data_IF_417594316266
#
_entry.id   IF_417594316266
#
_cell.length_a   1.000
_cell.length_b   1.000
_cell.length_c   1.000
_cell.angle_alpha   90.00
_cell.angle_beta   90.00
_cell.angle_gamma   90.00
#
_symmetry.space_group_name_H-M   'P 1'
#
loop_
_entity.id
_entity.type
_entity.pdbx_description
1 polymer ?
#
# COMPACT_ATOMS: atom_id res chain seq x y z
N UNK A 1 31.78 48.72 22.31
CA UNK A 1 30.59 49.48 22.34
C UNK A 1 29.51 48.55 21.53
N UNK A 2 28.09 48.30 22.02
CA UNK A 2 27.33 47.36 21.19
C UNK A 2 26.11 48.02 20.25
N UNK A 3 26.08 47.10 19.42
CA UNK A 3 24.98 47.45 18.32
C UNK A 3 24.85 46.45 17.36
N UNK A 4 23.88 45.71 17.62
CA UNK A 4 22.77 44.34 17.36
C UNK A 4 21.80 45.61 16.18
N UNK A 5 21.75 44.74 14.90
CA UNK A 5 20.71 44.85 14.46
C UNK A 5 18.89 43.68 14.78
N UNK A 6 18.04 44.58 15.20
CA UNK A 6 17.15 44.49 15.63
C UNK A 6 16.53 43.61 14.33
N UNK A 7 16.42 42.72 13.93
CA UNK A 7 15.09 41.97 13.07
C UNK A 7 14.21 41.94 13.66
N UNK A 8 12.90 42.71 12.80
CA UNK A 8 11.54 43.06 13.13
C UNK A 8 10.93 41.63 13.62
N UNK A 9 10.39 41.18 14.19
CA UNK A 9 9.99 40.34 15.28
C UNK A 9 8.13 40.82 14.26
N UNK A 10 7.60 39.20 13.81
CA UNK A 10 5.85 39.33 14.44
C UNK A 10 5.04 40.30 13.26
N UNK A 11 4.82 39.72 11.86
CA UNK A 11 3.68 39.39 11.36
C UNK A 11 2.96 37.95 11.58
N UNK A 12 3.41 36.98 11.97
CA UNK A 12 3.32 35.47 12.07
C UNK A 12 2.59 35.17 13.39
N UNK A 13 2.91 36.03 13.74
CA UNK A 13 2.06 35.73 15.39
C UNK A 13 0.26 36.19 15.59
N UNK A 14 -0.27 36.89 14.73
CA UNK A 14 -1.54 37.31 14.35
C UNK A 14 -2.25 36.50 13.62
N UNK A 15 -1.78 35.67 12.86
CA UNK A 15 -2.76 34.55 11.86
C UNK A 15 -2.45 33.30 12.39
N UNK A 16 -1.48 32.94 13.07
CA UNK A 16 -1.25 31.11 13.52
C UNK A 16 -0.62 31.59 15.04
N UNK A 17 -1.92 31.55 16.26
CA UNK A 17 -1.70 31.36 17.33
C UNK A 17 -0.57 30.89 18.29
N UNK A 18 -0.34 30.79 19.11
CA UNK A 18 1.08 30.35 20.29
C UNK A 18 1.17 29.04 19.67
N UNK A 19 2.45 28.61 19.77
CA UNK A 19 2.51 26.80 19.36
C UNK A 19 2.20 26.27 20.94
N UNK A 20 1.80 25.07 21.40
CA UNK A 20 1.50 24.54 22.44
C UNK A 20 3.04 24.27 23.28
N UNK A 21 3.35 25.48 24.55
CA UNK A 21 4.09 24.76 25.63
C UNK A 21 4.33 23.34 25.43
N UNK A 22 5.61 22.59 25.52
CA UNK A 22 6.26 21.79 26.32
C UNK A 22 6.05 21.60 27.54
N UNK A 23 4.74 20.76 28.20
CA UNK A 23 5.09 20.70 30.07
C UNK A 23 6.32 20.01 29.87
N UNK A 24 7.43 20.06 30.95
CA UNK A 24 8.05 19.70 31.68
C UNK A 24 7.85 18.23 32.00
N UNK A 25 8.81 17.32 32.49
CA UNK A 25 8.94 16.07 32.76
C UNK A 25 8.04 16.45 34.55
N UNK A 26 6.87 15.21 34.77
CA UNK A 26 6.43 14.56 35.52
C UNK A 26 5.63 13.41 35.41
N UNK A 27 6.35 12.70 36.60
CA UNK A 27 5.78 11.67 36.90
C UNK A 27 4.79 10.95 36.50
N UNK A 28 5.05 9.42 36.38
CA UNK A 28 4.07 8.34 35.91
C UNK A 28 2.68 8.31 37.14
N UNK A 29 1.54 8.16 36.74
CA UNK A 29 0.60 7.85 38.01
C UNK A 29 0.41 6.26 37.52
N UNK A 30 0.01 5.87 38.61
CA UNK A 30 0.29 4.27 39.28
C UNK A 30 -1.49 4.02 38.39
N UNK A 31 -1.22 2.48 38.21
CA UNK A 31 -2.69 1.83 37.53
C UNK A 31 -4.06 1.50 38.81
N UNK A 32 -4.47 1.72 38.31
CA UNK A 32 -6.07 1.11 39.31
C UNK A 32 -6.44 0.24 39.26
N UNK A 33 -6.34 -0.40 41.10
CA UNK A 33 -7.63 -1.78 41.52
C UNK A 33 -7.33 -2.81 40.67
N UNK A 34 -6.99 -3.41 41.33
CA UNK A 34 -7.14 -5.43 41.57
C UNK A 34 -8.08 -5.09 42.60
N UNK A 35 -9.32 -6.32 42.87
CA UNK A 35 -9.68 -5.51 44.47
C UNK A 35 -8.93 -6.57 45.33
N UNK A 36 -8.92 -6.27 46.83
CA UNK A 36 -7.57 -6.31 47.64
C UNK A 36 -8.84 -7.47 48.40
N UNK A 37 -9.01 -8.10 48.41
CA UNK A 37 -9.66 -8.94 49.66
C UNK A 37 -9.18 -8.65 51.19
N UNK A 38 -9.67 -8.69 52.48
CA UNK A 38 -9.24 -8.15 53.78
C UNK A 38 -8.92 -9.25 54.48
N UNK A 39 -7.62 -9.26 54.96
CA UNK A 39 -8.13 -10.19 55.92
C UNK A 39 -8.06 -11.37 56.33
N UNK A 40 -6.87 -12.00 56.79
CA UNK A 40 -6.84 -12.92 58.01
C UNK A 40 -5.27 -13.10 58.69
N UNK A 41 -5.54 -13.12 59.93
CA UNK A 41 -4.56 -12.20 60.85
C UNK A 41 -3.46 -14.12 60.88
N UNK A 42 -1.84 -14.03 60.65
CA UNK A 42 -0.72 -14.43 60.65
C UNK A 42 -1.37 -15.06 62.37
N UNK A 43 -0.13 -16.17 62.94
CA UNK A 43 -0.57 -16.48 64.30
C UNK A 43 -0.26 -15.86 65.36
N UNK A 44 -0.70 -15.15 66.01
CA UNK A 44 -0.63 -14.66 67.81
C UNK A 44 -0.93 -14.76 68.09
N UNK A 45 -0.52 -15.49 69.50
CA UNK A 45 -1.31 -15.81 70.99
C UNK A 45 -1.80 -17.41 71.02
N UNK A 46 -0.82 -17.96 72.04
CA UNK A 46 -1.46 -19.21 72.60
C UNK A 46 -2.42 -19.13 73.15
N UNK A 47 -3.42 -19.95 73.63
CA UNK A 47 -3.83 -20.44 74.60
C UNK A 47 -3.24 -21.73 75.21
N UNK A 48 -2.85 -20.83 76.51
CA UNK A 48 -1.94 -21.60 77.83
C UNK A 48 -3.24 -22.96 78.26
N UNK A 49 -3.49 -23.81 77.62
CA UNK A 49 -4.26 -24.91 78.05
C UNK A 49 -4.42 -26.33 77.23
N UNK A 50 -3.09 -27.01 76.98
CA UNK A 50 -2.81 -27.93 76.62
C UNK A 50 -1.55 -28.32 77.87
N UNK A 51 -0.69 -27.29 78.43
CA UNK A 51 0.07 -27.29 79.64
C UNK A 51 -0.54 -27.61 80.72
N UNK A 52 -1.72 -27.31 80.96
CA UNK A 52 -2.55 -27.36 82.46
C UNK A 52 -3.09 -28.24 82.37
N UNK A 53 -3.57 -29.09 81.55
CA UNK A 53 -4.52 -30.57 81.62
C UNK A 53 -3.69 -31.56 81.81
N UNK A 54 -2.07 -31.40 81.45
CA UNK A 54 -1.18 -32.78 81.76
C UNK A 54 -0.88 -32.07 83.65
N UNK A 55 -1.23 -31.20 84.37
CA UNK A 55 -0.63 -30.86 85.86
C UNK A 55 -1.89 -31.24 86.94
N UNK A 56 -2.85 -31.56 86.51
CA UNK A 56 -3.66 -31.70 87.43
C UNK A 56 -5.00 -33.15 86.97
N UNK A 57 -4.38 -33.97 86.50
CA UNK A 57 -4.66 -35.40 86.54
C UNK A 57 -3.68 -35.83 87.67
N UNK A 58 -3.27 -35.92 88.81
CA UNK A 58 -2.63 -36.51 89.76
C UNK A 58 -3.32 -37.31 90.37
N UNK A 59 -3.71 -39.02 89.98
CA UNK A 59 -3.75 -39.52 90.91
C UNK A 59 -3.46 -40.76 90.12
N UNK A 60 -2.45 -41.17 91.51
CA UNK A 60 -1.85 -42.29 91.70
C UNK A 60 -2.19 -43.94 91.50
N UNK A 61 -1.63 -44.39 90.40
CA UNK A 61 -2.84 -45.50 89.74
C UNK A 61 -1.33 -45.77 88.91
N UNK A 62 -0.85 -47.77 88.31
CA UNK A 62 0.09 -47.83 87.68
C UNK A 62 -0.07 -48.24 86.17
N UNK A 63 1.41 -48.32 85.69
CA UNK A 63 1.37 -48.09 83.94
C UNK A 63 0.33 -49.14 83.03
N UNK A 64 -0.04 -49.76 83.61
CA UNK A 64 -1.02 -50.94 82.48
C UNK A 64 -2.13 -50.54 82.31
N UNK A 65 -3.09 -49.38 82.86
CA UNK A 65 -3.84 -49.23 82.71
C UNK A 65 -4.43 -47.96 81.62
N UNK A 66 -3.43 -46.93 81.24
CA UNK A 66 -3.37 -45.75 80.15
C UNK A 66 -3.44 -45.97 78.66
N UNK A 67 -2.89 -46.87 78.52
CA UNK A 67 -2.68 -47.40 76.88
C UNK A 67 -4.14 -47.93 76.37
N UNK A 68 -5.08 -48.84 77.05
CA UNK A 68 -6.10 -49.15 76.94
C UNK A 68 -7.39 -48.11 76.49
N UNK A 69 -7.14 -46.98 77.68
CA UNK A 69 -8.25 -45.94 77.18
C UNK A 69 -7.86 -45.05 76.53
N UNK A 70 -6.61 -44.71 76.21
CA UNK A 70 -6.03 -44.05 74.67
C UNK A 70 -6.45 -44.84 73.66
N UNK A 71 -6.79 -45.46 73.27
CA UNK A 71 -6.52 -46.46 72.21
C UNK A 71 -8.14 -46.50 71.48
N UNK A 72 -8.96 -46.17 72.73
CA UNK A 72 -10.20 -46.54 72.63
C UNK A 72 -11.38 -45.60 72.13
N UNK A 73 -10.80 -44.20 72.98
CA UNK A 73 -11.08 -42.82 72.33
C UNK A 73 -10.84 -42.59 70.72
N UNK A 74 -9.34 -42.77 70.77
CA UNK A 74 -8.20 -42.30 69.25
C UNK A 74 -9.28 -42.65 68.17
N UNK A 75 -9.76 -44.23 68.04
CA UNK A 75 -10.24 -44.80 67.39
C UNK A 75 -11.31 -44.87 66.09
N UNK A 76 -12.65 -43.92 67.45
CA UNK A 76 -13.92 -43.98 66.82
C UNK A 76 -13.58 -42.51 66.89
N UNK A 77 -13.17 -41.26 67.20
CA UNK A 77 -13.05 -39.56 67.07
C UNK A 77 -11.79 -39.98 65.27
N UNK A 78 -10.81 -40.71 65.56
CA UNK A 78 -10.09 -40.66 64.32
C UNK A 78 -11.05 -40.89 62.97
N UNK A 79 -12.10 -41.72 63.23
CA UNK A 79 -12.77 -42.47 62.22
C UNK A 79 -14.04 -41.36 61.57
N UNK A 80 -14.34 -40.74 62.48
CA UNK A 80 -15.49 -39.41 62.23
C UNK A 80 -15.00 -38.63 61.88
N UNK A 81 -14.02 -38.33 61.93
CA UNK A 81 -12.70 -37.02 61.26
C UNK A 81 -12.26 -37.42 60.17
N UNK A 82 -11.61 -38.42 60.02
CA UNK A 82 -11.41 -38.99 58.52
C UNK A 82 -12.47 -39.35 57.57
N UNK A 83 -13.38 -39.64 57.79
CA UNK A 83 -14.50 -39.93 57.12
C UNK A 83 -15.19 -38.53 56.56
N UNK A 84 -15.19 -37.78 57.76
CA UNK A 84 -16.27 -35.90 57.46
C UNK A 84 -15.27 -35.24 56.58
N UNK A 85 -13.83 -35.05 57.22
CA UNK A 85 -12.63 -34.91 55.87
C UNK A 85 -12.76 -35.48 54.13
N UNK A 86 -12.91 -36.79 54.20
CA UNK A 86 -12.77 -37.67 53.06
C UNK A 86 -14.12 -36.92 52.29
N UNK A 87 -15.56 -36.75 53.09
CA UNK A 87 -16.72 -36.36 52.81
C UNK A 87 -16.66 -35.21 51.94
N UNK A 88 -15.85 -33.98 52.68
CA UNK A 88 -15.17 -32.42 52.72
C UNK A 88 -14.54 -32.34 51.34
N UNK A 89 -13.76 -33.35 51.32
CA UNK A 89 -12.49 -33.10 50.30
C UNK A 89 -13.68 -33.71 48.69
N UNK A 90 -13.85 -34.70 49.16
CA UNK A 90 -14.51 -35.52 47.40
C UNK A 90 -16.11 -34.39 47.23
N UNK A 91 -16.77 -33.26 48.63
CA UNK A 91 -17.47 -32.44 47.96
C UNK A 91 -16.59 -31.17 46.88
N UNK A 92 -15.67 -30.63 47.99
CA UNK A 92 -14.36 -29.65 47.03
C UNK A 92 -14.25 -30.24 45.82
N UNK A 93 -13.81 -31.53 45.77
CA UNK A 93 -13.24 -31.81 44.71
C UNK A 93 -14.58 -31.10 43.17
N UNK A 94 -15.61 -32.13 44.04
CA UNK A 94 -17.11 -31.92 43.02
C UNK A 94 -17.09 -29.88 42.59
N UNK A 95 -17.10 -29.15 43.25
CA UNK A 95 -17.02 -28.17 43.56
C UNK A 95 -15.86 -27.29 42.73
N UNK A 96 -14.68 -27.70 42.45
CA UNK A 96 -13.59 -27.37 42.07
C UNK A 96 -14.13 -27.61 40.53
N UNK A 97 -14.15 -28.89 40.27
CA UNK A 97 -14.50 -29.82 38.94
C UNK A 97 -15.97 -28.49 38.06
N UNK A 98 -17.11 -28.35 39.02
CA UNK A 98 -17.55 -27.67 38.99
C UNK A 98 -17.38 -25.82 38.33
N UNK A 99 -16.98 -25.49 39.39
CA UNK A 99 -16.06 -23.99 38.79
C UNK A 99 -15.25 -24.02 37.71
N UNK A 100 -14.65 -25.17 37.46
CA UNK A 100 -13.79 -25.44 36.09
C UNK A 100 -14.64 -25.32 35.06
N UNK A 101 -15.70 -26.20 35.32
CA UNK A 101 -16.55 -26.08 34.15
C UNK A 101 -17.72 -25.13 33.94
N UNK A 102 -17.75 -23.95 34.59
CA UNK A 102 -18.07 -22.73 34.68
C UNK A 102 -17.10 -21.93 33.86
N UNK A 103 -16.06 -21.95 34.34
CA UNK A 103 -14.63 -21.17 33.76
C UNK A 103 -14.65 -21.48 32.21
N UNK A 104 -14.64 -22.48 31.76
CA UNK A 104 -14.64 -23.12 30.24
C UNK A 104 -15.94 -22.59 29.85
N UNK A 105 -17.23 -22.94 30.27
CA UNK A 105 -18.36 -22.14 29.67
C UNK A 105 -18.21 -20.41 29.70
N UNK A 106 -17.61 -19.54 30.53
CA UNK A 106 -17.38 -17.89 30.69
C UNK A 106 -16.13 -17.74 29.86
N UNK A 107 -15.27 -18.66 29.43
CA UNK A 107 -14.40 -18.90 28.51
C UNK A 107 -14.80 -19.17 27.08
N UNK A 108 -15.71 -19.57 26.75
CA UNK A 108 -16.71 -19.44 25.10
C UNK A 108 -16.52 -18.55 24.86
N UNK A 109 -16.49 -17.70 23.94
CA UNK A 109 -17.57 -16.60 23.36
C UNK A 109 -18.54 -16.74 23.04
N UNK A 110 -19.29 -15.98 23.68
CA UNK A 110 -20.95 -16.20 23.86
C UNK A 110 -21.40 -16.08 22.12
N UNK A 111 -22.10 -16.63 22.21
CA UNK A 111 -22.90 -16.68 20.79
C UNK A 111 -23.39 -15.31 20.03
N UNK A 112 -23.80 -14.72 21.24
CA UNK A 112 -24.40 -12.98 21.04
C UNK A 112 -23.25 -12.14 20.32
N UNK A 113 -21.99 -12.56 21.17
CA UNK A 113 -20.86 -11.74 20.53
C UNK A 113 -20.08 -12.35 19.58
N UNK A 114 -20.45 -13.56 19.06
CA UNK A 114 -20.09 -14.34 18.05
C UNK A 114 -21.60 -13.17 16.28
N UNK A 115 -22.33 -13.31 17.13
CA UNK A 115 -23.68 -12.66 16.14
C UNK A 115 -22.90 -11.12 15.21
N UNK A 116 -22.73 -10.49 16.99
CA UNK A 116 -21.86 -8.77 17.20
C UNK A 116 -20.82 -9.05 16.10
N UNK A 117 -20.07 -9.66 16.04
CA UNK A 117 -18.75 -9.91 15.51
C UNK A 117 -18.98 -10.04 13.72
N UNK A 118 -19.81 -10.92 13.45
CA UNK A 118 -20.28 -11.15 12.17
C UNK A 118 -20.96 -9.66 11.92
N UNK A 119 -21.97 -8.93 12.43
CA UNK A 119 -22.92 -8.20 12.23
C UNK A 119 -21.85 -7.09 11.83
N UNK A 120 -20.70 -6.80 12.71
CA UNK A 120 -19.83 -5.85 12.42
C UNK A 120 -18.35 -6.36 11.44
N UNK A 121 -18.08 -6.99 11.11
CA UNK A 121 -17.77 -7.82 9.95
C UNK A 121 -18.76 -7.29 8.74
N UNK A 122 -19.85 -7.64 8.74
CA UNK A 122 -20.10 -7.31 7.45
C UNK A 122 -20.85 -5.66 7.24
N UNK A 123 -20.50 -5.38 8.33
CA UNK A 123 -20.96 -3.82 8.32
C UNK A 123 -19.24 -2.82 7.80
N UNK A 124 -18.50 -3.08 8.69
CA UNK A 124 -17.21 -3.07 7.70
C UNK A 124 -16.69 -3.36 6.42
N UNK A 125 -17.43 -4.61 5.87
CA UNK A 125 -17.12 -5.03 4.37
C UNK A 125 -18.21 -4.22 3.80
N UNK A 126 -19.16 -3.77 3.92
CA UNK A 126 -20.16 -3.25 3.10
C UNK A 126 -19.71 -1.24 3.56
N UNK A 127 -18.86 -0.95 4.39
CA UNK A 127 -18.33 0.42 4.46
C UNK A 127 -16.90 0.31 3.35
N UNK A 128 -16.03 -0.70 3.58
CA UNK A 128 -14.63 -0.58 2.55
C UNK A 128 -15.26 -0.98 1.13
N UNK A 129 -16.12 -1.61 1.16
CA UNK A 129 -17.07 -1.83 -0.29
C UNK A 129 -17.39 -0.21 -1.05
N UNK A 130 -18.35 0.18 -0.16
CA UNK A 130 -18.57 1.60 -0.52
C UNK A 130 -17.90 2.58 -0.84
N UNK A 131 -16.48 2.76 -0.12
CA UNK A 131 -15.52 3.41 -0.30
C UNK A 131 -14.48 2.83 -1.21
N UNK A 132 -14.72 1.40 -1.59
CA UNK A 132 -14.03 1.46 -3.08
C UNK A 132 -14.56 1.71 -4.11
N UNK A 133 -16.34 1.82 -4.16
CA UNK A 133 -16.64 2.29 -5.42
C UNK A 133 -16.45 3.96 -5.33
N UNK A 134 -16.77 4.27 -4.24
CA UNK A 134 -16.77 6.03 -3.90
C UNK A 134 -15.30 6.22 -4.93
N UNK A 135 -14.09 5.67 -4.57
CA UNK A 135 -12.63 6.01 -4.94
C UNK A 135 -12.65 5.81 -6.60
N UNK A 136 -13.39 4.58 -7.29
CA UNK A 136 -13.23 4.08 -8.59
C UNK A 136 -14.40 5.34 -9.29
N UNK A 137 -15.18 5.57 -8.65
CA UNK A 137 -16.00 7.30 -9.55
C UNK A 137 -15.21 7.99 -9.40
N UNK A 138 -14.44 8.42 -8.13
CA UNK A 138 -13.58 9.69 -8.52
C UNK A 138 -12.22 9.49 -9.00
N UNK A 139 -11.79 8.05 -9.48
CA UNK A 139 -11.05 7.99 -10.61
C UNK A 139 -11.17 8.23 -11.51
N UNK A 140 -12.14 7.56 -12.00
CA UNK A 140 -13.10 7.73 -12.98
C UNK A 140 -13.69 9.09 -13.82
N UNK A 141 -13.64 9.83 -12.86
CA UNK A 141 -13.97 11.08 -13.07
C UNK A 141 -12.62 12.09 -13.51
N UNK A 142 -11.77 11.76 -12.57
CA UNK A 142 -10.48 12.48 -12.81
C UNK A 142 -9.32 12.26 -14.19
N UNK A 143 -9.87 11.11 -14.42
CA UNK A 143 -9.16 10.56 -16.16
C UNK A 143 -10.10 11.07 -16.80
N UNK A 144 -11.55 11.27 -17.40
CA UNK A 144 -12.36 12.14 -17.78
C UNK A 144 -11.99 13.19 -17.85
N UNK A 145 -11.90 14.10 -17.17
CA UNK A 145 -11.42 15.50 -16.75
C UNK A 145 -10.41 15.80 -17.46
N UNK A 146 -9.29 14.73 -16.95
CA UNK A 146 -7.65 14.74 -17.58
C UNK A 146 -7.50 14.59 -18.94
N UNK A 147 -8.96 13.37 -19.58
CA UNK A 147 -8.95 13.56 -21.12
C UNK A 147 -9.61 14.63 -21.86
N UNK A 148 -10.27 15.18 -21.26
CA UNK A 148 -11.11 16.53 -21.66
C UNK A 148 -9.91 17.66 -21.95
N UNK A 149 -9.39 17.69 -20.65
CA UNK A 149 -7.67 18.98 -20.38
C UNK A 149 -7.42 18.73 -21.67
N UNK A 150 -6.89 17.43 -21.76
CA UNK A 150 -5.87 16.95 -23.19
C UNK A 150 -6.18 17.26 -24.39
N UNK A 151 -7.42 16.96 -24.52
CA UNK A 151 -8.60 17.30 -25.98
C UNK A 151 -8.35 19.31 -26.09
N UNK A 152 -8.93 19.37 -24.82
CA UNK A 152 -8.56 21.20 -25.33
C UNK A 152 -7.27 21.90 -25.41
N UNK A 153 -6.48 21.66 -24.86
CA UNK A 153 -5.01 21.96 -24.94
C UNK A 153 -4.77 21.40 -26.13
N UNK A 154 -5.29 20.25 -26.92
CA UNK A 154 -4.72 20.16 -28.17
C UNK A 154 -5.55 21.05 -28.99
N UNK A 155 -6.87 20.87 -29.20
CA UNK A 155 -7.58 21.90 -29.77
C UNK A 155 -7.06 23.63 -30.11
N UNK A 156 -6.67 24.08 -28.56
CA UNK A 156 -6.22 25.20 -28.64
C UNK A 156 -4.32 25.66 -29.33
N UNK A 157 -3.63 24.43 -28.97
CA UNK A 157 -2.40 24.30 -30.21
C UNK A 157 -2.85 23.97 -31.43
N UNK A 158 -3.59 23.51 -32.03
CA UNK A 158 -4.35 23.42 -33.35
C UNK A 158 -4.82 24.82 -33.56
N UNK A 159 -5.76 25.70 -33.09
CA UNK A 159 -6.09 26.75 -32.87
C UNK A 159 -4.84 28.10 -33.44
N UNK A 160 -3.68 27.84 -32.30
CA UNK A 160 -2.78 28.88 -32.59
C UNK A 160 -1.81 28.59 -33.57
N UNK A 161 -1.45 26.81 -33.85
CA UNK A 161 -1.26 26.95 -35.29
C UNK A 161 -1.67 27.42 -36.65
N UNK A 162 -2.92 27.59 -36.56
CA UNK A 162 -3.80 27.66 -38.16
C UNK A 162 -3.51 29.62 -37.34
N UNK A 163 -3.72 29.97 -36.53
CA UNK A 163 -3.55 31.70 -36.04
C UNK A 163 -2.07 32.13 -36.75
N UNK A 164 -1.05 31.08 -36.40
CA UNK A 164 0.22 31.79 -36.82
C UNK A 164 0.41 31.05 -38.16
N UNK A 165 -0.22 30.34 -39.10
CA UNK A 165 0.10 29.95 -40.05
C UNK A 165 -1.04 31.55 -40.85
N UNK A 166 -1.98 32.21 -40.55
CA UNK A 166 -2.88 32.61 -40.92
C UNK A 166 -1.82 34.51 -40.77
N UNK A 167 -1.34 34.33 -39.92
CA UNK A 167 -0.25 35.24 -39.68
C UNK A 167 0.53 35.85 -40.35
N UNK A 168 1.27 34.00 -41.34
CA UNK A 168 2.46 34.87 -41.86
C UNK A 168 1.94 34.45 -43.22
N UNK A 169 1.05 34.03 -43.45
CA UNK A 169 -0.10 34.40 -44.88
C UNK A 169 -0.07 36.06 -44.87
N UNK A 170 -0.61 36.46 -44.15
CA UNK A 170 -1.24 38.19 -44.08
C UNK A 170 0.32 38.92 -44.26
N UNK A 171 1.11 38.13 -43.29
CA UNK A 171 2.80 39.41 -43.35
C UNK A 171 3.56 39.06 -44.48
N UNK A 172 3.01 37.77 -45.03
CA UNK A 172 3.73 37.41 -46.52
C UNK A 172 2.85 38.28 -47.47
N UNK A 173 1.41 38.57 -47.74
CA UNK A 173 0.79 39.56 -48.50
C UNK A 173 1.11 40.68 -48.54
N UNK A 174 1.12 41.80 -47.04
CA UNK A 174 1.10 42.83 -47.26
C UNK A 174 2.74 43.24 -47.33
N UNK A 175 3.53 42.22 -47.34
CA UNK A 175 5.32 42.56 -48.22
C UNK A 175 4.84 42.52 -49.40
N UNK A 176 3.96 41.62 -49.67
CA UNK A 176 4.05 41.68 -51.69
C UNK A 176 3.09 42.90 -51.96
N UNK A 177 1.88 43.51 -51.22
CA UNK A 177 1.32 44.81 -51.38
C UNK A 177 2.89 45.66 -51.42
N UNK A 178 3.56 45.84 -50.69
CA UNK A 178 4.60 47.12 -50.09
C UNK A 178 5.54 46.98 -51.47
N UNK A 179 6.01 45.50 -52.04
CA UNK A 179 6.72 45.68 -53.32
C UNK A 179 5.72 46.46 -54.77
N UNK A 180 4.91 45.43 -54.45
CA UNK A 180 3.85 46.30 -55.47
C UNK A 180 4.12 47.97 -55.62
N UNK A 181 3.80 48.68 -54.44
CA UNK A 181 3.49 49.56 -54.05
C UNK A 181 4.92 50.15 -54.64
N UNK A 182 5.88 49.85 -54.09
CA UNK A 182 7.65 50.32 -54.34
C UNK A 182 8.31 50.48 -55.67
N UNK A 183 7.53 49.19 -56.66
CA UNK A 183 8.02 49.44 -58.28
C UNK A 183 6.89 50.07 -59.10
N UNK A 184 5.22 50.49 -57.97
CA UNK A 184 4.53 51.87 -59.32
C UNK A 184 4.98 52.99 -58.48
N UNK A 185 5.65 53.00 -57.47
CA UNK A 185 6.68 54.32 -57.47
C UNK A 185 8.04 55.10 -58.26
N UNK A 186 8.43 53.65 -58.18
CA UNK A 186 9.88 53.75 -59.19
C UNK A 186 9.29 53.97 -60.87
N UNK A 187 8.47 52.99 -61.34
CA UNK A 187 7.87 53.07 -62.59
C UNK A 187 6.97 54.55 -62.94
N UNK A 188 6.53 55.66 -61.61
CA UNK A 188 6.04 56.95 -61.71
C UNK A 188 7.19 57.87 -62.12
N UNK A 189 8.20 57.71 -60.80
CA UNK A 189 9.47 58.15 -60.95
C UNK A 189 10.04 58.14 -62.44
N UNK A 190 10.30 57.59 -62.85
CA UNK A 190 11.31 56.75 -63.86
C UNK A 190 10.31 57.50 -65.39
N UNK A 191 9.23 57.69 -65.24
CA UNK A 191 8.23 58.17 -66.05
C UNK A 191 8.28 59.89 -66.08
N UNK A 192 8.39 60.26 -64.76
CA UNK A 192 8.43 61.88 -64.56
C UNK A 192 9.70 61.84 -65.22
N UNK A 193 10.88 61.43 -65.14
CA UNK A 193 12.31 61.72 -65.65
C UNK A 193 12.05 61.84 -67.00
N UNK A 194 11.85 60.35 -67.57
CA UNK A 194 11.50 60.02 -69.17
C UNK A 194 11.31 61.69 -69.86
N UNK A 195 9.27 62.34 -69.12
CA UNK A 195 8.91 63.48 -69.53
C UNK A 195 9.77 64.29 -69.98
N UNK A 196 10.74 64.47 -68.31
CA UNK A 196 11.15 65.55 -68.05
C UNK A 196 12.41 66.02 -69.81
N UNK A 197 13.21 65.09 -69.54
CA UNK A 197 14.71 64.75 -70.50
C UNK A 197 13.58 64.85 -71.91
N UNK A 198 12.62 64.45 -72.48
CA UNK A 198 11.80 64.80 -73.50
C UNK A 198 11.46 66.18 -73.73
N UNK A 199 10.99 66.80 -73.05
CA UNK A 199 10.46 68.36 -72.80
C UNK A 199 11.87 69.19 -72.62
N UNK A 200 12.66 68.42 -71.93
CA UNK A 200 13.92 69.44 -72.34
C UNK A 200 14.32 69.26 -74.03
N UNK A 201 14.73 67.84 -74.28
CA UNK A 201 15.56 67.67 -75.50
C UNK A 201 14.62 68.24 -76.92
N UNK A 202 12.90 68.42 -77.03
CA UNK A 202 12.16 69.15 -77.53
C UNK A 202 12.67 71.25 -77.07
N UNK A 203 12.64 71.36 -76.12
CA UNK A 203 13.36 72.74 -76.00
C UNK A 203 14.62 73.28 -75.90
N UNK A 204 15.78 72.17 -76.11
CA UNK A 204 17.07 72.61 -77.19
C UNK A 204 16.61 72.39 -78.37
N UNK A 205 15.61 71.66 -79.02
CA UNK A 205 15.81 71.70 -80.48
C UNK A 205 14.73 73.28 -80.67
N UNK A 206 14.17 73.98 -79.34
CA UNK A 206 13.95 75.27 -80.16
C UNK A 206 14.62 76.12 -80.31
N UNK A 207 15.95 75.95 -79.66
CA UNK A 207 17.24 77.70 -79.41
C UNK A 207 18.43 76.97 -79.92
N UNK A 208 18.51 77.79 -80.75
CA UNK A 208 20.23 77.82 -80.95
C UNK A 208 20.65 77.67 -82.20
N UNK A 209 20.47 78.21 -83.59
CA UNK A 209 21.57 78.34 -84.53
C UNK A 209 22.38 79.51 -84.48
N UNK A 210 23.72 79.75 -84.06
CA UNK A 210 24.98 79.44 -84.79
C UNK A 210 26.04 79.50 -83.76
N UNK A 211 27.28 79.03 -83.96
CA UNK A 211 28.50 79.41 -83.82
C UNK A 211 29.57 79.77 -85.35
N UNK A 212 29.76 80.62 -85.00
CA UNK A 212 30.85 81.58 -85.89
C UNK A 212 32.17 80.86 -85.51
N UNK A 213 32.64 79.92 -86.10
CA UNK A 213 33.69 80.16 -85.61
C UNK A 213 35.30 80.02 -87.13
N UNK A 214 36.18 80.96 -86.84
CA UNK A 214 37.48 80.97 -86.92
C UNK A 214 38.31 79.52 -87.64
N UNK A 215 38.20 79.20 -88.44
CA UNK A 215 39.12 77.99 -88.60
C UNK A 215 39.94 77.03 -88.03
N UNK A 216 39.93 76.35 -86.70
CA UNK A 216 40.33 75.59 -86.13
C UNK A 216 40.92 74.11 -87.15
N UNK A 217 41.77 73.57 -86.77
CA UNK A 217 42.29 72.67 -87.38
C UNK A 217 41.06 71.21 -87.19
N UNK A 218 40.05 71.40 -87.85
CA UNK A 218 38.97 70.37 -87.99
C UNK A 218 39.24 68.79 -87.75
N UNK A 219 40.23 68.76 -88.16
CA UNK A 219 40.55 67.53 -89.35
C UNK A 219 41.33 66.74 -87.74
N UNK A 220 41.99 67.67 -86.74
CA UNK A 220 42.58 67.13 -85.93
C UNK A 220 41.57 66.61 -84.46
N UNK A 221 40.06 67.82 -84.29
CA UNK A 221 39.39 67.71 -83.58
C UNK A 221 38.71 66.60 -83.86
N UNK A 222 38.03 66.62 -85.32
CA UNK A 222 37.70 65.18 -85.67
C UNK A 222 38.17 63.74 -85.52
N UNK A 223 39.54 63.46 -85.27
CA UNK A 223 40.52 62.58 -85.26
C UNK A 223 40.48 62.17 -83.67
N UNK A 224 40.74 63.38 -82.85
CA UNK A 224 40.72 63.42 -81.46
C UNK A 224 39.29 62.78 -81.02
N UNK A 225 37.86 63.32 -81.33
CA UNK A 225 36.39 62.92 -80.70
C UNK A 225 36.81 61.49 -81.11
N UNK A 226 36.90 61.33 -82.56
CA UNK A 226 37.00 59.50 -83.00
C UNK A 226 37.64 58.91 -82.09
N UNK A 227 38.80 59.25 -81.67
CA UNK A 227 39.31 58.67 -80.79
C UNK A 227 39.10 58.64 -79.29
N UNK A 228 38.38 59.28 -78.85
CA UNK A 228 38.18 59.50 -77.53
C UNK A 228 36.31 58.66 -77.37
N UNK A 229 36.04 58.54 -79.18
CA UNK A 229 34.77 57.86 -79.26
C UNK A 229 34.86 55.98 -79.22
N UNK A 230 35.80 55.71 -80.02
CA UNK A 230 36.79 54.78 -79.95
C UNK A 230 37.02 54.16 -78.29
N UNK A 231 37.85 54.83 -77.87
CA UNK A 231 38.14 54.81 -75.78
C UNK A 231 37.21 54.75 -75.06
N UNK A 232 35.95 55.03 -75.47
CA UNK A 232 34.44 54.82 -75.01
C UNK A 232 33.68 54.02 -75.34
N UNK A 233 33.56 53.74 -76.38
CA UNK A 233 32.94 52.15 -76.61
C UNK A 233 34.32 50.93 -76.64
N UNK A 234 35.33 51.28 -76.56
CA UNK A 234 36.36 50.12 -76.06
C UNK A 234 35.80 49.75 -74.66
N UNK A 235 35.73 50.82 -73.53
CA UNK A 235 36.05 51.04 -72.35
C UNK A 235 34.35 50.56 -71.78
N UNK A 236 33.46 50.47 -72.61
CA UNK A 236 31.79 50.24 -72.24
C UNK A 236 31.71 49.30 -72.56
N UNK A 237 32.39 48.30 -73.88
CA UNK A 237 32.65 46.69 -74.06
C UNK A 237 33.08 45.94 -72.88
N UNK A 238 34.30 46.85 -72.16
CA UNK A 238 35.08 45.76 -71.31
C UNK A 238 34.52 45.78 -70.03
N UNK A 239 33.78 47.17 -69.65
CA UNK A 239 32.99 47.15 -68.46
C UNK A 239 32.00 46.14 -68.74
N UNK A 240 30.87 46.25 -69.42
CA UNK A 240 29.54 45.41 -70.03
C UNK A 240 30.56 44.00 -69.61
N UNK A 241 31.36 43.33 -71.00
CA UNK A 241 31.87 41.76 -69.98
C UNK A 241 32.47 41.42 -68.95
N UNK A 242 32.91 42.44 -67.90
CA UNK A 242 32.96 42.67 -66.70
C UNK A 242 31.98 42.47 -65.82
N UNK A 243 30.49 43.19 -66.31
CA UNK A 243 29.65 42.88 -65.34
C UNK A 243 28.75 41.73 -65.98
N UNK A 244 29.04 41.44 -67.01
CA UNK A 244 28.51 39.67 -67.39
C UNK A 244 29.00 38.71 -66.70
N UNK A 245 30.46 39.11 -66.88
CA UNK A 245 30.98 37.49 -66.14
C UNK A 245 30.96 37.56 -64.34
N UNK A 246 30.91 38.77 -64.06
CA UNK A 246 30.33 38.99 -62.86
C UNK A 246 28.93 38.31 -62.32
N UNK A 247 28.39 38.73 -62.88
CA UNK A 247 26.88 38.47 -63.18
C UNK A 247 26.86 36.58 -63.00
N UNK A 248 27.23 36.30 -64.71
CA UNK A 248 27.35 34.76 -64.74
C UNK A 248 27.90 33.96 -63.17
N UNK A 249 29.30 34.45 -62.66
CA UNK A 249 30.04 34.27 -61.42
C UNK A 249 29.01 33.83 -60.65
N UNK A 250 28.17 34.85 -60.22
CA UNK A 250 27.57 35.22 -59.22
C UNK A 250 26.12 34.17 -59.55
N UNK A 251 25.41 34.01 -60.30
CA UNK A 251 24.89 33.24 -60.32
C UNK A 251 24.81 31.38 -60.34
N UNK A 252 26.42 31.46 -60.57
CA UNK A 252 26.90 29.88 -60.78
C UNK A 252 27.26 29.98 -59.57
N UNK A 253 27.90 30.49 -58.42
CA UNK A 253 27.77 30.40 -57.33
C UNK A 253 26.57 30.21 -56.35
N UNK A 254 25.71 31.40 -56.81
CA UNK A 254 23.98 30.63 -56.09
C UNK A 254 23.77 29.43 -56.25
N UNK A 255 23.62 29.02 -57.41
CA UNK A 255 23.35 27.36 -58.01
C UNK A 255 23.94 26.46 -57.38
N UNK A 256 25.58 26.73 -57.14
CA UNK A 256 25.95 25.57 -56.52
C UNK A 256 25.81 25.75 -55.00
N UNK A 257 25.62 26.93 -54.41
CA UNK A 257 25.48 26.96 -52.93
C UNK A 257 23.85 26.64 -52.74
N UNK A 258 22.83 26.44 -53.73
CA UNK A 258 21.96 26.15 -53.61
C UNK A 258 21.57 24.36 -53.87
N UNK A 259 22.71 23.85 -54.78
CA UNK A 259 22.86 22.42 -54.71
C UNK A 259 23.76 21.34 -53.41
N UNK A 260 24.62 22.66 -53.20
CA UNK A 260 24.96 21.93 -51.79
C UNK A 260 23.80 22.03 -50.49
N UNK A 261 23.02 22.91 -50.68
CA UNK A 261 21.84 23.18 -49.54
C UNK A 261 21.41 21.62 -49.46
N UNK A 262 20.78 21.03 -50.83
CA UNK A 262 19.92 20.45 -51.48
C UNK A 262 20.52 18.89 -50.95
N UNK A 263 21.79 18.87 -51.43
CA UNK A 263 22.50 17.63 -50.76
C UNK A 263 23.01 17.46 -49.25
N UNK A 264 22.81 18.59 -48.18
CA UNK A 264 23.34 18.41 -46.74
C UNK A 264 21.61 18.21 -46.41
N UNK A 265 20.82 18.64 -47.02
CA UNK A 265 19.27 18.65 -46.73
C UNK A 265 19.04 17.10 -46.91
N UNK A 266 19.50 16.42 -47.97
CA UNK A 266 19.55 15.05 -48.30
C UNK A 266 20.02 13.79 -47.37
N UNK A 267 21.01 14.27 -46.58
CA UNK A 267 21.83 13.39 -45.73
C UNK A 267 21.58 13.62 -44.57
N UNK A 268 20.98 14.80 -43.98
CA UNK A 268 19.96 15.03 -42.87
C UNK A 268 18.91 14.09 -43.16
N UNK A 269 17.70 14.38 -44.06
CA UNK A 269 16.98 13.11 -44.11
C UNK A 269 17.15 11.52 -44.03
N UNK A 270 18.74 11.34 -44.82
CA UNK A 270 19.46 10.34 -44.67
C UNK A 270 19.67 9.62 -43.04
N UNK A 271 20.55 10.17 -42.61
CA UNK A 271 20.60 10.30 -40.80
C UNK A 271 19.30 10.18 -40.39
N UNK A 272 18.24 11.09 -40.46
CA UNK A 272 16.96 10.85 -39.33
C UNK A 272 16.30 9.43 -39.74
N UNK A 273 16.68 8.91 -41.43
CA UNK A 273 15.53 7.58 -41.23
C UNK A 273 16.41 6.35 -40.84
N UNK A 274 17.90 6.58 -41.09
CA UNK A 274 18.93 6.02 -40.52
C UNK A 274 18.74 5.52 -38.49
N UNK A 275 18.37 6.92 -38.01
CA UNK A 275 18.00 6.45 -36.54
C UNK A 275 16.86 6.46 -36.19
N UNK A 276 15.61 6.59 -37.18
CA UNK A 276 14.68 6.18 -37.23
C UNK A 276 14.30 4.46 -37.31
N UNK A 277 15.31 3.94 -38.07
CA UNK A 277 15.40 2.24 -37.76
C UNK A 277 15.93 1.65 -37.13
N UNK A 278 17.36 2.56 -36.48
CA UNK A 278 17.37 1.65 -35.30
C UNK A 278 16.77 2.16 -33.73
N UNK A 279 16.22 3.00 -33.78
CA UNK A 279 15.34 2.78 -32.95
C UNK A 279 14.13 2.33 -32.53
N UNK A 280 13.99 2.30 -33.91
CA UNK A 280 12.55 1.08 -33.86
C UNK A 280 13.20 -0.54 -33.56
N UNK A 281 14.19 -1.27 -34.46
CA UNK A 281 14.67 -2.14 -33.84
C UNK A 281 14.97 -2.30 -32.02
N UNK A 282 15.49 -1.09 -31.77
CA UNK A 282 15.46 -1.35 -30.08
C UNK A 282 14.49 -1.51 -30.05
N UNK A 283 13.07 -0.30 -30.00
CA UNK A 283 12.07 -1.06 -29.48
C UNK A 283 11.56 -2.62 -29.81
N UNK A 284 11.42 -2.96 -30.90
CA UNK A 284 10.99 -4.27 -31.18
C UNK A 284 12.17 -5.37 -30.54
N UNK A 285 13.48 -4.85 -30.40
CA UNK A 285 14.21 -5.93 -29.27
C UNK A 285 13.75 -6.07 -27.75
N UNK A 286 13.22 -4.54 -27.44
CA UNK A 286 13.07 -4.30 -25.96
C UNK A 286 11.49 -5.21 -25.49
N UNK A 287 10.62 -5.16 -26.50
CA UNK A 287 9.59 -5.50 -26.79
C UNK A 287 9.01 -6.96 -26.63
N UNK A 288 10.31 -7.96 -27.53
CA UNK A 288 10.46 -9.11 -27.53
C UNK A 288 11.14 -9.60 -26.25
N UNK A 289 11.82 -8.36 -25.43
CA UNK A 289 12.55 -9.30 -24.28
C UNK A 289 11.44 -9.03 -23.23
N UNK A 290 10.81 -7.92 -23.05
CA UNK A 290 9.18 -8.52 -22.05
C UNK A 290 9.05 -8.89 -22.32
N UNK A 291 8.41 -9.29 -23.41
CA UNK A 291 7.76 -10.37 -23.56
C UNK A 291 7.85 -12.08 -22.78
N UNK A 292 9.66 -12.10 -23.23
CA UNK A 292 10.03 -12.95 -22.84
C UNK A 292 10.26 -13.30 -20.81
N UNK A 293 10.22 -12.23 -20.69
CA UNK A 293 10.50 -12.29 -19.22
C UNK A 293 8.75 -12.16 -18.81
N UNK A 294 7.94 -11.56 -18.71
CA UNK A 294 6.19 -11.91 -18.93
C UNK A 294 6.05 -13.77 -18.76
N UNK A 295 6.80 -13.93 -19.60
CA UNK A 295 6.71 -15.70 -20.34
C UNK A 295 7.01 -15.97 -18.54
N UNK A 296 8.35 -15.92 -18.66
CA UNK A 296 9.38 -16.10 -17.82
C UNK A 296 8.54 -16.34 -16.10
N UNK A 297 7.76 -15.30 -15.89
CA UNK A 297 6.89 -14.48 -15.05
C UNK A 297 5.96 -15.81 -14.71
N UNK A 298 5.44 -16.01 -16.01
CA UNK A 298 3.87 -16.55 -15.61
C UNK A 298 4.23 -17.86 -15.31
N UNK A 299 5.45 -18.52 -16.55
CA UNK A 299 5.89 -19.75 -16.48
C UNK A 299 6.35 -20.50 -14.85
N UNK A 300 6.84 -19.29 -13.91
CA UNK A 300 6.86 -19.47 -12.44
C UNK A 300 6.45 -19.68 -11.66
N UNK A 301 5.30 -18.89 -11.51
CA UNK A 301 3.78 -18.42 -11.57
C UNK A 301 3.00 -20.07 -11.42
N UNK A 302 2.75 -20.67 -12.63
CA UNK A 302 2.31 -21.62 -12.64
C UNK A 302 2.92 -22.85 -12.10
N UNK A 303 4.11 -23.12 -12.06
CA UNK A 303 4.90 -23.92 -11.32
C UNK A 303 4.82 -23.70 -9.81
N UNK A 304 4.65 -22.40 -9.41
CA UNK A 304 4.60 -22.62 -7.67
C UNK A 304 3.15 -22.85 -7.44
N UNK A 305 2.54 -22.39 -8.55
CA UNK A 305 0.75 -22.75 -8.25
C UNK A 305 0.89 -24.25 -7.70
N UNK A 306 1.48 -25.21 -8.89
CA UNK A 306 1.26 -26.26 -9.05
C UNK A 306 1.88 -27.09 -7.50
N UNK A 307 3.54 -26.57 -7.03
CA UNK A 307 3.77 -27.23 -6.08
C UNK A 307 2.78 -26.62 -4.89
N UNK A 308 2.74 -25.53 -4.68
CA UNK A 308 1.60 -25.22 -3.58
C UNK A 308 0.17 -26.13 -3.58
N UNK A 309 -0.42 -26.24 -4.70
CA UNK A 309 -1.07 -27.45 -5.28
C UNK A 309 -0.91 -28.78 -4.36
N UNK A 310 0.26 -29.12 -4.63
CA UNK A 310 0.73 -30.71 -4.91
C UNK A 310 1.06 -30.60 -2.82
N UNK A 311 1.59 -29.55 -2.68
CA UNK A 311 1.75 -29.56 -1.04
C UNK A 311 0.15 -29.11 -0.49
N UNK A 312 -0.97 -29.00 -0.72
CA UNK A 312 -1.92 -28.68 -0.38
C UNK A 312 -2.91 -30.14 -0.47
N UNK A 313 -2.37 -30.79 -1.53
CA UNK A 313 -3.20 -32.05 -1.10
C UNK A 313 -2.29 -33.05 -0.36
N UNK A 314 -1.02 -33.06 -0.24
CA UNK A 314 -0.35 -34.02 0.91
C UNK A 314 -0.79 -33.40 2.12
N UNK A 315 -1.25 -32.37 2.62
CA UNK A 315 -1.59 -31.95 3.72
C UNK A 315 -2.99 -32.28 3.91
N UNK A 316 -3.73 -32.44 3.12
CA UNK A 316 -5.27 -32.63 2.91
C UNK A 316 -4.99 -34.20 3.12
N UNK A 317 -4.30 -35.15 2.71
CA UNK A 317 -3.93 -36.86 2.42
C UNK A 317 -3.41 -37.17 4.25
N UNK A 318 -2.04 -35.97 4.77
CA UNK A 318 -1.55 -36.29 6.25
C UNK A 318 -3.01 -36.06 7.10
N UNK A 319 -3.98 -34.70 7.06
CA UNK A 319 -5.24 -34.80 7.83
C UNK A 319 -6.43 -35.97 7.52
N UNK A 320 -6.44 -36.29 6.61
CA UNK A 320 -8.00 -37.79 6.47
C UNK A 320 -6.98 -38.47 7.04
N UNK A 321 -5.63 -39.24 6.50
CA UNK A 321 -4.77 -40.36 7.68
C UNK A 321 -4.67 -40.13 9.18
N UNK A 322 -4.86 -38.88 10.07
CA UNK A 322 -4.54 -38.85 11.12
C UNK A 322 -6.30 -38.59 11.73
N UNK A 323 -7.21 -38.52 10.76
CA UNK A 323 -8.69 -38.60 10.90
C UNK A 323 -9.20 -39.87 11.32
N UNK A 324 -8.73 -40.73 10.04
CA UNK A 324 -8.61 -42.02 10.17
C UNK A 324 -7.89 -42.74 11.34
N UNK A 325 -6.67 -42.68 12.01
CA UNK A 325 -6.24 -43.22 12.93
C UNK A 325 -6.87 -42.93 14.13
N UNK A 326 -7.39 -41.69 13.96
CA UNK A 326 -8.04 -41.31 15.44
C UNK A 326 -9.51 -41.88 15.46
N UNK A 327 -10.14 -42.55 14.56
CA UNK A 327 -11.49 -43.14 15.00
C UNK A 327 -11.35 -44.65 14.79
N UNK A 328 -10.10 -44.95 13.83
CA UNK A 328 -9.63 -46.40 14.66
C UNK A 328 -9.33 -47.07 16.24
N UNK A 329 -8.68 -46.25 16.75
CA UNK A 329 -7.87 -45.68 18.22
C UNK A 329 -9.82 -45.78 18.44
N UNK A 330 -9.90 -44.70 18.91
CA UNK A 330 -11.33 -44.94 19.33
C UNK A 330 -12.41 -46.15 19.38
N UNK A 331 -12.15 -46.66 17.96
CA UNK A 331 -13.28 -47.97 17.95
C UNK A 331 -12.04 -49.12 18.64
N UNK A 332 -11.46 -49.33 18.93
CA UNK A 332 -10.56 -50.49 19.46
C UNK A 332 -10.70 -50.06 21.22
N UNK A 333 -10.55 -48.57 21.18
CA UNK A 333 -11.49 -48.01 22.88
C UNK A 333 -12.34 -48.64 23.28
N UNK A 334 -13.61 -48.91 22.10
CA UNK A 334 -14.82 -49.18 22.36
C UNK A 334 -14.64 -50.86 22.35
N UNK A 335 -14.26 -51.79 22.09
CA UNK A 335 -14.00 -53.17 21.69
C UNK A 335 -13.39 -53.70 22.76
N UNK A 336 -11.76 -52.30 23.86
CA UNK A 336 -10.96 -53.14 24.72
C UNK A 336 -12.25 -53.16 25.98
N UNK A 337 -13.19 -51.90 25.89
CA UNK A 337 -14.22 -51.88 27.14
C UNK A 337 -15.17 -52.75 26.83
N UNK A 338 -15.77 -53.11 25.84
CA UNK A 338 -16.77 -54.28 25.54
C UNK A 338 -16.08 -55.59 26.04
N UNK A 339 -14.93 -55.90 25.89
CA UNK A 339 -14.34 -56.88 26.24
C UNK A 339 -14.10 -56.82 28.21
N UNK A 340 -14.01 -56.12 28.14
CA UNK A 340 -13.41 -55.94 29.73
C UNK A 340 -14.56 -56.24 30.58
N UNK A 341 -16.24 -55.42 30.18
CA UNK A 341 -16.95 -55.83 30.65
C UNK A 341 -17.58 -57.48 30.59
N UNK A 342 -17.53 -58.07 29.13
CA UNK A 342 -17.52 -59.23 29.65
C UNK A 342 -16.72 -60.25 30.37
N UNK A 343 -15.32 -59.95 30.42
CA UNK A 343 -14.35 -60.34 31.36
C UNK A 343 -15.11 -60.34 32.94
N UNK A 344 -15.56 -59.33 33.41
CA UNK A 344 -16.11 -58.95 34.44
C UNK A 344 -17.54 -59.23 34.56
N UNK A 345 -17.74 -59.70 33.81
CA UNK A 345 -19.46 -60.50 33.87
C UNK A 345 -18.79 -62.24 34.12
N UNK A 346 -17.70 -63.00 33.51
CA UNK A 346 -17.32 -63.66 33.91
C UNK A 346 -17.26 -63.89 34.95
N UNK A 347 -15.86 -62.75 35.66
CA UNK A 347 -15.32 -62.67 36.90
C UNK A 347 -16.77 -63.13 38.07
N UNK A 348 -17.69 -62.40 37.53
CA UNK A 348 -18.79 -62.72 38.81
C UNK A 348 -19.57 -63.69 38.78
N UNK A 349 -19.61 -64.90 37.54
CA UNK A 349 -19.96 -66.00 37.22
C UNK A 349 -19.07 -67.13 38.04
N UNK A 350 -17.76 -67.00 37.64
CA UNK A 350 -16.68 -67.75 38.46
C UNK A 350 -17.22 -67.53 39.99
N UNK A 351 -17.25 -66.26 40.33
CA UNK A 351 -17.50 -66.11 42.01
C UNK A 351 -18.98 -66.67 42.47
N UNK A 352 -19.90 -66.37 41.43
CA UNK A 352 -20.89 -67.54 42.23
C UNK A 352 -20.53 -68.85 41.73
N UNK A 353 -20.23 -69.27 41.37
CA UNK A 353 -19.88 -70.71 40.83
C UNK A 353 -19.29 -71.25 41.82
N UNK A 354 -17.99 -70.06 42.82
CA UNK A 354 -17.60 -70.82 43.83
C UNK A 354 -17.62 -70.89 44.93
N UNK A 355 -19.13 -70.11 44.95
CA UNK A 355 -19.79 -69.59 46.36
C UNK A 355 -20.95 -70.46 46.41
N UNK A 356 -21.50 -71.15 45.48
CA UNK A 356 -22.27 -72.47 45.07
C UNK A 356 -21.47 -73.80 45.54
N UNK A 357 -20.70 -73.85 45.21
CA UNK A 357 -19.42 -75.48 45.05
C UNK A 357 -18.92 -74.85 47.07
N UNK A 358 -18.84 -73.94 47.71
CA UNK A 358 -18.46 -73.70 49.20
C UNK A 358 -19.93 -74.22 49.81
N UNK A 359 -21.18 -74.18 49.48
CA UNK A 359 -22.32 -74.21 49.94
C UNK A 359 -22.57 -75.86 49.78
N UNK A 360 -22.30 -76.73 48.77
CA UNK A 360 -22.53 -77.91 48.39
C UNK A 360 -20.79 -78.89 49.62
N UNK A 361 -20.02 -78.59 49.57
CA UNK A 361 -18.91 -78.40 50.51
C UNK A 361 -19.52 -78.77 51.86
N UNK A 362 -20.32 -77.54 52.35
CA UNK A 362 -20.50 -77.24 53.84
C UNK A 362 -21.83 -78.65 54.17
N UNK A 363 -22.24 -78.98 53.13
CA UNK A 363 -23.63 -79.71 53.21
C UNK A 363 -22.76 -81.58 53.53
N UNK A 364 -22.09 -81.67 52.72
CA UNK A 364 -21.18 -82.71 52.87
C UNK A 364 -20.29 -83.32 54.05
N UNK A 365 -19.79 -81.90 54.79
CA UNK A 365 -18.95 -82.07 55.60
C UNK A 365 -20.00 -81.87 57.37
N UNK A 366 -21.58 -81.57 57.43
CA UNK A 366 -21.84 -81.70 58.52
C UNK A 366 -22.59 -83.24 58.21
N UNK A 367 -22.55 -83.97 57.15
CA UNK A 367 -22.59 -85.28 57.13
C UNK A 367 -21.15 -86.41 57.34
N UNK A 368 -20.10 -86.07 57.37
CA UNK A 368 -18.72 -86.27 57.91
C UNK A 368 -18.13 -85.80 58.93
N UNK A 369 -17.57 -86.59 59.94
CA UNK A 369 -16.69 -86.15 61.05
C UNK A 369 -15.29 -86.18 60.40
N UNK A 370 -14.51 -84.98 60.75
CA UNK A 370 -13.13 -84.67 60.84
C UNK A 370 -11.94 -85.87 60.87
N UNK A 371 -10.64 -85.66 60.03
CA UNK A 371 -9.51 -85.13 60.56
C UNK A 371 -8.55 -83.86 60.83
N UNK A 372 -7.87 -83.55 60.96
CA UNK A 372 -7.19 -82.65 60.60
C UNK A 372 -5.75 -82.82 60.44
N UNK A 373 -5.15 -82.01 59.44
CA UNK A 373 -3.49 -81.78 59.43
C UNK A 373 -3.04 -80.48 59.08
N UNK A 374 -2.74 -79.46 60.18
CA UNK A 374 -2.11 -78.23 59.86
C UNK A 374 -1.02 -78.43 58.91
N UNK A 375 -0.48 -77.27 57.76
CA UNK A 375 0.38 -76.42 57.56
C UNK A 375 0.92 -75.24 57.34
N UNK A 376 1.20 -74.48 57.75
CA UNK A 376 1.37 -73.05 57.57
C UNK A 376 1.93 -71.93 56.76
N UNK A 377 1.32 -71.64 55.13
CA UNK A 377 2.29 -70.91 54.33
C UNK A 377 1.30 -69.71 53.96
N UNK A 378 2.04 -68.87 54.03
CA UNK A 378 1.28 -67.20 53.30
C UNK A 378 1.11 -67.31 52.06
N UNK A 379 -0.01 -66.59 52.02
CA UNK A 379 -0.76 -66.00 50.60
C UNK A 379 -0.77 -64.49 50.71
N UNK A 380 -0.36 -63.65 49.59
CA UNK A 380 -0.14 -62.36 50.00
C UNK A 380 -1.79 -62.09 49.67
N UNK A 381 -2.31 -61.05 50.02
CA UNK A 381 -3.90 -60.36 49.97
C UNK A 381 -3.47 -59.30 48.50
N UNK A 382 -4.05 -59.46 47.35
CA UNK A 382 -3.91 -58.75 46.31
C UNK A 382 -5.38 -58.07 46.24
N UNK A 383 -5.17 -56.83 46.63
CA UNK A 383 -6.34 -56.09 46.39
C UNK A 383 -6.48 -55.43 45.21
N UNK A 384 -7.19 -55.45 44.03
CA UNK A 384 -7.67 -54.73 42.87
C UNK A 384 -8.88 -53.87 43.80
N UNK A 385 -8.43 -52.45 43.46
CA UNK A 385 -9.84 -51.18 43.56
C UNK A 385 -9.79 -51.22 41.93
N UNK A 386 -11.32 -50.75 41.64
CA UNK A 386 -11.99 -50.28 40.29
C UNK A 386 -11.60 -49.38 40.33
N UNK A 387 -11.03 -48.41 39.74
CA UNK A 387 -11.47 -47.04 38.95
C UNK A 387 -12.14 -46.97 37.73
N UNK A 388 -13.19 -46.39 38.18
CA UNK A 388 -14.29 -45.82 37.30
C UNK A 388 -14.12 -44.48 36.77
N UNK A 389 -13.37 -44.56 35.37
CA UNK A 389 -13.49 -43.30 34.76
C UNK A 389 -14.95 -43.18 34.32
N UNK A 390 -15.36 -41.38 34.89
CA UNK A 390 -16.77 -41.27 34.03
C UNK A 390 -16.31 -40.13 33.28
N UNK A 391 -16.85 -40.49 31.77
CA UNK A 391 -16.56 -38.97 30.90
C UNK A 391 -18.22 -38.68 30.65
N UNK A 392 -18.49 -37.29 30.87
CA UNK A 392 -19.88 -36.79 30.29
C UNK A 392 -20.38 -36.78 29.09
N UNK A 393 -21.51 -37.22 28.60
CA UNK A 393 -21.98 -36.76 27.55
C UNK A 393 -22.78 -35.30 27.39
N UNK A 394 -22.51 -35.22 26.44
CA UNK A 394 -23.44 -33.27 26.21
C UNK A 394 -24.77 -33.85 25.80
N UNK A 395 -25.47 -33.46 26.45
CA UNK A 395 -26.85 -33.18 25.87
C UNK A 395 -26.93 -31.63 24.89
N UNK A 396 -27.83 -31.78 23.82
CA UNK A 396 -27.93 -31.59 22.85
C UNK A 396 -28.45 -29.63 23.17
N UNK A 397 -28.50 -28.74 22.23
CA UNK A 397 -29.01 -27.57 22.34
C UNK A 397 -30.28 -27.52 22.03
N UNK A 398 -31.19 -26.58 22.54
CA UNK A 398 -32.43 -26.41 22.19
C UNK A 398 -32.95 -24.80 21.54
N UNK A 399 -33.13 -24.51 20.24
CA UNK A 399 -32.79 -22.92 19.83
C UNK A 399 -34.75 -22.39 20.48
N UNK A 400 -34.71 -21.25 20.34
CA UNK A 400 -35.52 -19.89 20.06
C UNK A 400 -35.83 -18.84 20.90
N UNK A 401 -35.82 -17.38 19.66
CA UNK A 401 -35.29 -16.38 19.97
C UNK A 401 -36.60 -15.30 20.42
N UNK A 402 -36.29 -14.14 20.62
CA UNK A 402 -36.99 -12.61 20.75
C UNK A 402 -36.00 -11.46 20.86
N UNK A 403 -36.34 -10.90 19.88
CA UNK A 403 -35.87 -9.13 19.51
C UNK A 403 -36.09 -8.55 20.64
N UNK A 404 -35.71 -7.38 21.01
CA UNK A 404 -35.84 -5.79 20.88
C UNK A 404 -35.30 -4.83 20.92
N UNK A 405 -34.90 -3.93 19.74
CA UNK A 405 -34.32 -2.54 19.65
C UNK A 405 -34.15 -1.52 21.38
N UNK A 406 -33.25 -0.72 21.11
CA UNK A 406 -33.01 0.55 20.61
C UNK A 406 -32.14 1.57 19.95
N UNK A 407 -31.97 2.32 20.11
CA UNK A 407 -31.20 3.45 18.59
C UNK A 407 -31.16 4.66 19.53
N UNK A 408 -29.91 5.27 18.82
CA UNK A 408 -29.29 6.31 19.20
C UNK A 408 -27.95 6.42 20.05
N UNK A 409 -27.06 6.95 19.57
CA UNK A 409 -26.43 8.02 18.64
C UNK A 409 -25.00 8.17 18.78
N UNK A 410 -24.17 8.58 17.21
CA UNK A 410 -23.20 9.17 17.11
C UNK A 410 -23.15 10.10 15.64
N UNK A 411 -22.82 11.12 16.13
CA UNK A 411 -23.07 12.13 14.85
C UNK A 411 -21.97 13.36 15.57
N UNK A 412 -20.51 13.49 15.62
CA UNK A 412 -19.84 14.55 15.72
C UNK A 412 -18.50 14.46 15.09
N UNK A 413 -17.93 13.12 15.32
CA UNK A 413 -16.06 13.30 15.11
C UNK A 413 -15.87 13.11 13.70
N UNK A 414 -16.72 13.53 12.98
CA UNK A 414 -16.13 13.30 11.53
C UNK A 414 -15.96 14.05 10.49
N UNK A 415 -16.54 15.28 11.20
CA UNK A 415 -16.29 16.45 10.74
C UNK A 415 -15.00 17.30 10.19
N UNK A 416 -13.88 17.09 11.45
CA UNK A 416 -12.82 17.72 11.85
C UNK A 416 -11.45 17.63 11.13
N UNK A 417 -12.12 15.98 10.71
CA UNK A 417 -10.57 15.40 9.63
C UNK A 417 -11.00 15.85 8.52
N UNK A 418 -12.12 15.86 7.90
CA UNK A 418 -12.16 15.49 6.43
C UNK A 418 -12.01 17.66 5.92
N UNK A 419 -11.82 18.52 7.18
CA UNK A 419 -11.01 19.64 6.38
C UNK A 419 -9.92 20.18 6.83
N UNK A 420 -9.38 19.52 7.27
CA UNK A 420 -7.57 19.61 7.78
C UNK A 420 -7.08 18.75 6.55
N UNK A 421 -7.50 17.84 6.25
CA UNK A 421 -6.79 17.09 4.49
C UNK A 421 -7.28 18.01 3.08
N UNK A 422 -8.25 18.59 3.59
CA UNK A 422 -8.76 19.65 2.40
C UNK A 422 -7.63 21.11 2.18
N UNK A 423 -7.34 21.32 3.81
CA UNK A 423 -6.02 22.53 3.87
C UNK A 423 -4.74 22.08 3.27
N UNK A 424 -4.66 20.90 3.58
CA UNK A 424 -3.08 20.61 3.02
C UNK A 424 -3.07 20.58 1.90
N UNK A 425 -3.96 19.70 1.35
CA UNK A 425 -3.98 19.60 -0.39
C UNK A 425 -4.22 21.14 -1.10
N UNK A 426 -4.59 22.04 -0.44
CA UNK A 426 -4.49 23.38 -1.28
C UNK A 426 -3.52 23.80 -1.27
N UNK A 427 -2.91 23.84 0.09
CA UNK A 427 -1.51 24.18 0.25
C UNK A 427 -0.35 23.78 -0.83
N UNK A 428 -0.84 22.93 -0.93
CA UNK A 428 0.28 22.06 -1.87
C UNK A 428 0.14 22.51 -3.53
N UNK A 429 -1.11 22.82 -4.06
CA UNK A 429 -1.40 23.19 -5.36
C UNK A 429 -0.87 24.47 -4.92
N UNK A 430 -1.25 25.71 -4.18
CA UNK A 430 -0.66 26.97 -4.58
C UNK A 430 1.14 26.70 -4.62
N UNK A 431 1.82 26.19 -4.22
CA UNK A 431 3.28 26.11 -4.17
C UNK A 431 3.85 25.82 -5.37
N UNK A 432 3.05 24.81 -5.91
CA UNK A 432 3.45 23.92 -7.21
C UNK A 432 2.94 25.06 -8.43
N UNK A 433 1.98 25.81 -8.31
CA UNK A 433 1.35 26.98 -9.16
C UNK A 433 2.22 27.74 -8.84
N UNK A 434 3.02 28.68 -8.06
CA UNK A 434 3.59 29.52 -7.84
C UNK A 434 5.18 29.53 -8.04
N UNK A 435 5.94 28.31 -7.66
CA UNK A 435 7.16 27.22 -8.45
C UNK A 435 7.13 27.39 -9.80
N UNK A 436 5.74 26.56 -10.59
CA UNK A 436 6.03 27.15 -12.23
C UNK A 436 5.82 28.37 -13.14
N UNK A 437 4.89 29.45 -12.10
CA UNK A 437 4.72 30.70 -12.46
C UNK A 437 6.51 31.42 -12.17
N UNK A 438 7.09 31.33 -11.34
CA UNK A 438 8.47 31.45 -11.23
C UNK A 438 9.20 31.15 -11.98
N UNK A 439 8.97 29.95 -12.49
CA UNK A 439 9.97 29.65 -13.82
C UNK A 439 10.26 29.88 -15.48
N UNK A 440 8.57 29.89 -15.04
CA UNK A 440 8.36 30.97 -16.74
C UNK A 440 8.87 31.78 -16.59
N UNK A 441 8.59 33.03 -15.98
CA UNK A 441 8.88 34.57 -15.58
C UNK A 441 10.77 34.50 -15.71
N UNK A 442 11.41 33.76 -15.41
CA UNK A 442 12.34 33.58 -15.06
C UNK A 442 12.54 33.60 -16.81
N UNK A 443 12.49 32.34 -17.07
CA UNK A 443 12.65 32.10 -18.93
C UNK A 443 12.58 33.31 -19.80
N UNK A 444 11.46 33.92 -19.51
CA UNK A 444 11.12 35.00 -20.31
C UNK A 444 11.73 36.27 -19.95
N UNK A 445 12.57 36.72 -18.77
CA UNK A 445 13.20 37.73 -18.71
C UNK A 445 15.11 37.06 -19.54
N UNK A 446 15.06 35.63 -19.74
CA UNK A 446 16.40 35.44 -19.84
C UNK A 446 16.28 35.43 -21.72
N UNK A 447 15.48 35.34 -21.94
CA UNK A 447 15.07 35.44 -23.40
C UNK A 447 14.69 37.06 -23.99
N UNK A 448 14.29 38.02 -22.95
CA UNK A 448 14.45 39.18 -23.31
C UNK A 448 15.61 39.83 -23.28
N UNK A 449 16.58 39.80 -22.61
CA UNK A 449 17.93 39.99 -21.87
C UNK A 449 19.15 39.48 -23.67
N UNK A 450 18.83 37.96 -23.92
CA UNK A 450 19.56 37.87 -25.11
C UNK A 450 18.74 38.24 -26.61
N UNK A 451 17.85 39.05 -26.44
CA UNK A 451 17.47 39.33 -27.88
C UNK A 451 17.43 41.28 -28.03
N UNK A 452 17.98 41.67 -26.63
CA UNK A 452 18.25 43.40 -26.23
C UNK A 452 20.08 43.00 -26.57
N UNK A 453 20.91 42.41 -27.11
CA UNK A 453 22.36 42.01 -26.91
C UNK A 453 22.78 41.56 -28.51
N UNK A 454 21.44 41.25 -29.18
CA UNK A 454 22.04 41.61 -30.92
C UNK A 454 21.73 42.71 -31.20
#
# INVERSE_FOLDING_TARGET
>A
MSSQPHYLASSYRKIFGEPPRRPAAASRPAAPGAPRWPAAMGPAGLPRRAEAWLERAGVRAGPRRREGALQGLKRPASRATSSGCGQLEQQNRLLEADWARCGQRQAEPSRLGELFRASCGSCAAQLEEAGAEQVQRLRARCEEEARGRAEAEQRARAQQQEADGAARARLGLEKKVEALREELAFLRQVHEEELAELAAALQAAQVSVEPDLAKPDLSSALREIRAQYESLAAKNLQAAEEWYRSKFANLNEQAARSSQAIRASREEIHEYRRQLQARTVEVESLRGANESLERQIQEMEERHGAEMGGLQDSISQLENDLRNTKSEMAHHLREYQDLLNVKMALDIEIAAYRKLLEGEETRFTTGSISISARNPHSNPSYSFQPRVFSLPVATASKISPTLSFKKEEKEEASKVSSSQMRESFAEMIEETVMSTKKTEQSNLEEGNITNQKM
#
